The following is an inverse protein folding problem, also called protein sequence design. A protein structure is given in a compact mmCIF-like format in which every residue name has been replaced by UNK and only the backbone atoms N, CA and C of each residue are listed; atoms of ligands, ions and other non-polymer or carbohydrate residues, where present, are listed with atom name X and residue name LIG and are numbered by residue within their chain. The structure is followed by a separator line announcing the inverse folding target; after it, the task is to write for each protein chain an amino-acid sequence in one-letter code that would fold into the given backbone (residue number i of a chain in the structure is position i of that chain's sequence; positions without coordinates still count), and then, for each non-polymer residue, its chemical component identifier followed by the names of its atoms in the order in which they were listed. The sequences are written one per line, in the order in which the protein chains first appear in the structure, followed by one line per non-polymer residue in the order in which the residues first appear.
data_IF_579481198794
#
_entry.id   IF_579481198794
#
_cell.length_a   1.000
_cell.length_b   1.000
_cell.length_c   1.000
_cell.angle_alpha   90.00
_cell.angle_beta   90.00
_cell.angle_gamma   90.00
#
_symmetry.space_group_name_H-M   'P 1'
#
loop_
_entity.id
_entity.type
_entity.pdbx_description
1 polymer ?
#
# COMPACT_ATOMS: atom_id res chain seq x y z
N UNK A 1 -7.13 -4.95 10.33
CA UNK A 1 -8.15 -5.43 10.33
C UNK A 1 -8.16 -6.70 10.79
N UNK A 2 -9.39 -7.62 11.61
CA UNK A 2 -9.28 -8.72 12.54
C UNK A 2 -10.02 -9.49 10.95
N UNK A 3 -9.22 -10.41 10.72
CA UNK A 3 -9.68 -11.59 9.66
C UNK A 3 -10.62 -12.70 10.08
N UNK A 4 -12.42 -12.23 10.04
CA UNK A 4 -13.19 -12.67 10.75
C UNK A 4 -13.63 -14.08 10.10
N UNK A 5 -13.45 -14.23 8.39
CA UNK A 5 -13.91 -15.13 7.76
C UNK A 5 -13.04 -15.64 7.06
N UNK A 6 -13.48 -17.19 6.52
CA UNK A 6 -12.64 -17.78 5.69
C UNK A 6 -12.89 -16.81 4.06
N UNK A 7 -13.82 -16.17 3.52
CA UNK A 7 -14.02 -15.14 2.62
C UNK A 7 -13.17 -14.17 2.88
N UNK A 8 -13.09 -13.67 3.95
CA UNK A 8 -12.30 -12.37 4.38
C UNK A 8 -10.69 -12.44 4.18
N UNK A 9 -10.11 -13.82 4.68
CA UNK A 9 -9.14 -14.42 4.82
C UNK A 9 -8.73 -14.53 2.81
N UNK A 10 -9.69 -14.98 2.00
CA UNK A 10 -9.05 -15.13 1.01
C UNK A 10 -9.30 -13.87 -0.14
N UNK A 11 -9.69 -12.97 0.08
CA UNK A 11 -9.52 -11.73 -0.21
C UNK A 11 -8.68 -10.87 -0.14
N UNK A 12 -7.73 -11.27 1.28
CA UNK A 12 -6.93 -10.58 1.99
C UNK A 12 -5.71 -11.13 1.43
N UNK A 13 -5.60 -12.70 1.37
CA UNK A 13 -4.43 -13.53 1.08
C UNK A 13 -4.33 -14.17 -0.13
N UNK A 14 -5.05 -13.85 -1.45
CA UNK A 14 -5.74 -13.86 -2.63
C UNK A 14 -5.05 -12.24 -3.32
N UNK A 15 -6.60 -11.68 -3.61
CA UNK A 15 -5.80 -10.52 -4.51
C UNK A 15 -4.80 -9.70 -4.16
N UNK A 16 -5.06 -9.48 -2.70
CA UNK A 16 -4.49 -8.13 -1.80
C UNK A 16 -2.81 -8.68 -2.02
N UNK A 17 -2.76 -10.09 -1.56
CA UNK A 17 -1.23 -10.47 -1.65
C UNK A 17 -0.54 -10.49 -2.81
N UNK A 18 -1.57 -10.53 -3.76
CA UNK A 18 -0.64 -11.06 -5.21
C UNK A 18 -0.55 -9.65 -5.90
N UNK A 19 -1.52 -8.54 -5.66
CA UNK A 19 -1.11 -6.93 -5.73
C UNK A 19 0.37 -6.81 -5.48
N UNK A 20 0.51 -7.00 -3.59
CA UNK A 20 1.59 -6.38 -3.10
C UNK A 20 3.08 -7.44 -3.90
N UNK A 21 2.79 -8.62 -4.16
CA UNK A 21 3.96 -9.20 -4.60
C UNK A 21 4.21 -8.28 -5.78
N UNK A 22 3.06 -8.22 -6.93
CA UNK A 22 3.27 -7.73 -8.14
C UNK A 22 4.07 -6.44 -8.18
N UNK A 23 3.81 -5.32 -7.16
CA UNK A 23 4.00 -4.02 -6.80
C UNK A 23 5.31 -4.12 -6.75
N UNK A 24 5.87 -5.13 -5.57
CA UNK A 24 7.44 -5.13 -4.97
C UNK A 24 7.85 -5.46 -6.53
N UNK A 25 7.71 -6.18 -7.19
CA UNK A 25 8.32 -6.30 -8.55
C UNK A 25 8.55 -5.47 -9.52
N UNK A 26 7.38 -4.65 -9.54
CA UNK A 26 7.46 -3.75 -10.59
C UNK A 26 8.11 -2.81 -10.28
N UNK A 27 8.74 -2.34 -8.99
CA UNK A 27 9.52 -1.11 -8.54
C UNK A 27 10.59 -1.59 -8.74
N UNK A 28 11.32 -3.12 -8.71
CA UNK A 28 12.80 -3.95 -9.01
C UNK A 28 12.87 -3.27 -10.45
N UNK A 29 11.40 -3.55 -11.72
CA UNK A 29 11.59 -3.73 -13.06
C UNK A 29 11.89 -1.94 -13.45
N UNK A 30 11.41 -1.58 -12.65
CA UNK A 30 10.62 -0.34 -13.17
C UNK A 30 12.41 0.92 -12.52
N UNK A 31 13.17 -0.15 -11.57
CA UNK A 31 14.21 0.51 -10.84
C UNK A 31 14.11 1.98 -9.92
N UNK A 32 12.71 1.56 -9.13
CA UNK A 32 11.98 2.48 -8.09
C UNK A 32 13.11 1.65 -6.94
N UNK A 33 13.19 0.53 -6.97
CA UNK A 33 13.67 -0.17 -6.03
C UNK A 33 14.78 -0.92 -6.64
N UNK A 34 16.36 -0.36 -6.32
CA UNK A 34 17.49 -0.79 -6.88
C UNK A 34 17.56 -2.19 -6.87
N UNK A 35 18.08 -3.27 -7.82
CA UNK A 35 18.08 -4.53 -8.18
C UNK A 35 19.25 -5.14 -6.95
N UNK A 36 19.90 -4.39 -6.86
CA UNK A 36 21.33 -4.92 -6.27
C UNK A 36 21.07 -4.54 -4.31
N UNK A 37 20.17 -3.52 -4.36
CA UNK A 37 19.30 -4.25 -2.81
C UNK A 37 18.59 -5.03 -2.64
N UNK A 38 17.95 -4.76 -3.82
CA UNK A 38 16.39 -5.96 -3.39
C UNK A 38 16.70 -7.42 -2.85
N UNK A 39 17.99 -8.13 -2.63
CA UNK A 39 17.90 -9.26 -1.82
C UNK A 39 18.09 -9.08 -0.76
N UNK A 40 19.32 -7.35 -0.17
CA UNK A 40 18.99 -7.27 1.02
C UNK A 40 18.06 -6.53 1.49
N UNK A 41 16.90 -6.05 1.46
CA UNK A 41 15.90 -5.18 1.78
C UNK A 41 14.96 -6.34 2.31
N UNK A 42 14.18 -5.76 3.73
CA UNK A 42 13.15 -6.16 4.31
C UNK A 42 12.24 -5.55 3.95
N UNK A 43 10.63 -6.21 3.12
CA UNK A 43 9.58 -4.81 3.07
C UNK A 43 8.66 -5.67 3.85
N UNK A 44 7.91 -4.58 5.09
CA UNK A 44 6.92 -5.14 5.49
C UNK A 44 5.63 -4.41 5.47
N UNK A 45 4.88 -5.41 4.62
CA UNK A 45 3.67 -4.28 4.14
C UNK A 45 2.44 -4.74 5.14
N UNK A 46 1.31 -3.55 5.48
CA UNK A 46 0.40 -3.69 6.48
C UNK A 46 -0.54 -3.56 5.16
N UNK A 47 -1.20 -4.68 4.95
CA UNK A 47 -2.21 -4.66 3.65
C UNK A 47 -4.13 -4.26 4.67
N UNK A 48 -4.88 -3.32 4.50
CA UNK A 48 -5.72 -2.78 4.54
C UNK A 48 -7.11 -3.71 3.63
N UNK A 49 -7.82 -4.49 4.05
CA UNK A 49 -9.39 -4.95 3.25
C UNK A 49 -10.04 -4.77 4.43
N UNK A 50 -11.37 -3.97 3.69
CA UNK A 50 -12.50 -3.86 4.95
C UNK A 50 -13.25 -4.86 4.59
N UNK A 51 -13.92 -5.59 5.61
CA UNK A 51 -14.57 -6.82 5.92
C UNK A 51 -16.07 -6.63 4.77
N UNK A 52 -16.58 -5.63 4.58
CA UNK A 52 -17.88 -5.86 3.72
C UNK A 52 -17.02 -5.76 2.20
N UNK A 53 -15.55 -6.02 1.82
CA UNK A 53 -15.29 -6.02 0.17
C UNK A 53 -15.60 -7.52 -0.31
N UNK A 54 -15.93 -7.14 -1.50
CA UNK A 54 -16.40 -8.35 -2.35
C UNK A 54 -15.96 -8.13 -4.06
N UNK A 55 -15.49 -7.17 -4.25
CA UNK A 55 -14.64 -6.89 -5.90
C UNK A 55 -13.45 -7.34 -5.63
N UNK A 56 -12.87 -8.79 -5.97
CA UNK A 56 -11.22 -9.15 -5.64
C UNK A 56 -10.47 -8.19 -6.79
N UNK A 57 -11.02 -8.14 -7.79
CA UNK A 57 -10.35 -7.16 -9.19
C UNK A 57 -9.82 -5.76 -8.37
N UNK A 58 -10.88 -5.25 -7.76
CA UNK A 58 -10.78 -3.42 -7.49
C UNK A 58 -9.55 -3.56 -5.77
N UNK A 59 -10.04 -4.52 -5.47
CA UNK A 59 -8.93 -4.77 -4.08
C UNK A 59 -7.18 -5.40 -4.49
N UNK A 60 -7.13 -6.44 -5.54
CA UNK A 60 -6.12 -6.11 -6.24
C UNK A 60 -5.25 -5.02 -7.19
N UNK A 61 -6.68 -3.91 -7.63
CA UNK A 61 -6.08 -2.90 -7.95
C UNK A 61 -5.47 -1.63 -7.32
N UNK A 62 -6.41 -1.65 -5.84
CA UNK A 62 -5.80 -0.68 -5.51
C UNK A 62 -4.62 -0.56 -4.08
N UNK A 63 -4.59 -2.48 -3.69
CA UNK A 63 -3.42 -2.95 -3.29
C UNK A 63 -1.84 -2.36 -4.12
N UNK A 64 -1.84 -2.75 -5.58
CA UNK A 64 -1.77 -3.20 -6.51
C UNK A 64 -0.87 -1.43 -6.20
N UNK A 65 -1.70 -0.24 -6.68
CA UNK A 65 -1.11 1.05 -6.63
C UNK A 65 -0.99 1.47 -5.32
N UNK A 66 -1.30 1.45 -4.23
CA UNK A 66 -0.67 1.72 -2.87
C UNK A 66 -0.01 1.42 -2.40
N UNK A 67 0.55 -0.21 -2.99
CA UNK A 67 1.83 -1.05 -2.46
C UNK A 67 2.85 0.07 -3.19
N UNK A 68 2.89 -0.27 -4.55
CA UNK A 68 3.72 0.61 -5.63
C UNK A 68 3.98 2.59 -5.00
N UNK A 69 3.38 2.88 -4.72
CA UNK A 69 3.25 4.68 -4.41
C UNK A 69 4.35 4.36 -3.12
N UNK A 70 3.67 3.66 -2.33
CA UNK A 70 4.18 3.42 -0.45
C UNK A 70 5.78 3.34 -1.01
N UNK A 71 6.00 2.39 -1.76
CA UNK A 71 7.65 2.21 -1.68
C UNK A 71 8.28 3.42 -2.72
N UNK A 72 7.92 3.83 -3.52
CA UNK A 72 8.19 5.17 -4.03
C UNK A 72 8.30 6.47 -3.50
N UNK A 73 7.66 6.24 -2.37
CA UNK A 73 7.71 7.63 -1.87
C UNK A 73 8.87 7.02 -0.40
N UNK A 74 8.99 5.82 0.05
CA UNK A 74 9.74 5.76 1.16
C UNK A 74 11.17 5.97 0.52
N UNK A 75 11.65 5.46 -0.89
CA UNK A 75 12.82 5.22 -1.60
C UNK A 75 13.35 6.98 -2.18
N UNK A 76 11.76 7.69 -2.42
CA UNK A 76 12.18 9.04 -2.23
C UNK A 76 12.32 9.83 -1.05
N UNK A 77 12.07 9.19 -0.30
CA UNK A 77 12.26 10.24 0.89
C UNK A 77 10.98 11.07 1.32
N UNK A 78 10.08 10.38 0.81
CA UNK A 78 8.68 11.41 0.71
C UNK A 78 7.59 11.36 1.91
N UNK A 79 6.74 11.62 2.27
CA UNK A 79 6.79 13.22 2.35
C UNK A 79 7.78 13.48 3.49
N UNK A 80 8.89 14.81 3.24
CA UNK A 80 10.17 15.23 3.94
C UNK A 80 8.98 15.74 5.49
N UNK A 81 9.66 15.93 6.39
CA UNK A 81 8.81 16.83 7.53
C UNK A 81 8.38 18.45 7.43
N UNK A 82 8.97 18.89 6.23
CA UNK A 82 8.91 20.27 6.04
C UNK A 82 7.30 20.42 5.31
N UNK A 83 7.36 19.40 4.18
CA UNK A 83 6.20 18.83 4.23
C UNK A 83 5.12 18.71 4.74
N UNK A 84 5.40 18.05 5.93
CA UNK A 84 4.40 17.28 6.73
C UNK A 84 3.74 19.19 7.66
N UNK A 85 4.90 19.65 8.40
CA UNK A 85 4.86 21.01 8.64
C UNK A 85 3.64 22.42 7.96
N UNK A 86 4.08 21.95 6.45
CA UNK A 86 3.42 23.38 5.35
C UNK A 86 1.79 22.82 5.43
N UNK A 87 1.84 21.17 5.02
CA UNK A 87 0.35 21.01 4.86
C UNK A 87 -0.41 20.30 6.14
N UNK A 88 0.17 20.67 7.13
CA UNK A 88 -0.53 20.42 8.45
C UNK A 88 -2.20 20.68 8.73
N UNK A 89 -2.51 21.96 8.38
CA UNK A 89 -3.39 22.55 8.32
C UNK A 89 -4.38 22.24 7.32
N UNK A 90 -3.86 22.60 6.28
CA UNK A 90 -4.62 21.89 5.07
C UNK A 90 -4.91 20.28 4.93
N UNK A 91 -4.73 19.56 5.19
CA UNK A 91 -4.93 17.93 4.78
C UNK A 91 -5.93 17.90 5.61
N UNK A 92 -7.20 17.51 5.00
CA UNK A 92 -8.43 16.94 4.99
C UNK A 92 -8.09 15.27 5.64
N UNK A 93 -8.70 15.28 6.78
CA UNK A 93 -8.41 13.84 7.28
C UNK A 93 -10.14 13.33 7.12
N UNK A 94 -10.56 11.24 6.04
CA UNK A 94 -11.50 11.09 5.65
C UNK A 94 -12.47 11.19 6.77
N UNK A 95 -12.44 10.59 7.92
CA UNK A 95 -13.03 10.53 9.48
C UNK A 95 -13.11 11.78 10.10
N UNK A 96 -12.45 13.32 10.35
CA UNK A 96 -12.44 14.41 10.82
C UNK A 96 -13.62 15.42 10.29
N UNK A 97 -13.70 15.58 9.44
CA UNK A 97 -14.18 16.64 8.68
C UNK A 97 -15.87 15.73 7.74
N UNK A 98 -16.07 14.83 8.32
CA UNK A 98 -17.95 14.78 8.30
C UNK A 98 -18.56 16.06 8.85
N UNK A 99 -19.69 16.28 8.71
CA UNK A 99 -20.64 17.06 9.22
C UNK A 99 -21.44 16.26 10.30
#
# INVERSE_FOLDING_TARGET
VKVTSLRHASLTYGPAQAAVAKAVMKCVEDGILPKEAAEDLLIVVNVFVHPSASARKRIFINNYKATRNAIRKAMEGLPTVDDGIRNAESARHPFRNDP
#
